data_IF_249349494469
#
_entry.id   IF_249349494469
#
_cell.length_a   1.000
_cell.length_b   1.000
_cell.length_c   1.000
_cell.angle_alpha   90.00
_cell.angle_beta   90.00
_cell.angle_gamma   90.00
#
_symmetry.space_group_name_H-M   'P 1'
#
loop_
_entity.id
_entity.type
_entity.pdbx_description
1 polymer ?
#
# COMPACT_ATOMS: atom_id res chain seq x y z
N UNK A 1 -25.38 4.98 -4.44
CA UNK A 1 -24.05 5.36 -4.29
C UNK A 1 -23.36 4.39 -4.89
N UNK A 2 -22.17 4.88 -5.62
CA UNK A 2 -21.04 4.50 -6.49
C UNK A 2 -19.81 4.09 -5.22
N UNK A 3 -19.16 2.85 -5.43
CA UNK A 3 -18.30 2.49 -4.25
C UNK A 3 -16.77 2.45 -5.45
N UNK A 4 -15.79 2.34 -4.61
CA UNK A 4 -14.22 2.38 -4.95
C UNK A 4 -13.50 1.48 -4.10
N UNK A 5 -12.99 0.55 -4.34
CA UNK A 5 -11.85 -0.58 -3.10
C UNK A 5 -10.98 0.06 -3.90
N UNK A 6 -9.87 0.77 -3.15
CA UNK A 6 -8.64 1.19 -3.17
C UNK A 6 -7.38 0.09 -2.80
N UNK A 7 -7.86 -0.98 -2.29
CA UNK A 7 -6.96 -2.21 -2.01
C UNK A 7 -7.35 -3.72 -2.37
N UNK A 8 -7.19 -3.56 -3.87
CA UNK A 8 -7.12 -4.94 -3.95
C UNK A 8 -5.98 -5.20 -5.13
N UNK A 9 -5.59 -6.79 -4.81
CA UNK A 9 -4.49 -7.56 -5.37
C UNK A 9 -4.86 -8.30 -6.62
N UNK A 10 -3.46 -8.44 -7.24
CA UNK A 10 -3.67 -9.59 -8.41
C UNK A 10 -1.70 -9.55 -8.42
N UNK A 11 -2.33 -10.97 -8.92
CA UNK A 11 -0.85 -11.46 -9.56
C UNK A 11 -0.89 -12.20 -10.70
N UNK A 12 0.34 -12.16 -11.18
CA UNK A 12 0.40 -12.98 -13.02
C UNK A 12 1.24 -14.34 -12.52
N UNK A 13 0.58 -15.22 -14.13
CA UNK A 13 1.28 -16.29 -13.79
C UNK A 13 2.51 -16.37 -13.82
N UNK A 14 3.34 -15.32 -14.74
CA UNK A 14 4.57 -14.88 -15.11
C UNK A 14 5.31 -14.55 -13.64
N UNK A 15 4.61 -14.10 -12.95
CA UNK A 15 5.79 -13.79 -11.57
C UNK A 15 5.42 -14.62 -11.03
N UNK A 16 4.68 -16.12 -10.67
CA UNK A 16 4.33 -17.11 -9.90
C UNK A 16 5.48 -17.86 -10.38
N UNK A 17 5.46 -18.03 -11.71
CA UNK A 17 6.65 -19.01 -12.34
C UNK A 17 8.06 -18.22 -12.33
N UNK A 18 8.06 -17.08 -12.10
CA UNK A 18 9.46 -16.23 -11.85
C UNK A 18 9.86 -16.50 -10.72
N UNK A 19 8.89 -16.57 -9.44
CA UNK A 19 9.28 -16.51 -8.12
C UNK A 19 9.83 -18.03 -8.05
N UNK A 20 9.29 -19.41 -8.22
CA UNK A 20 9.49 -20.60 -8.81
C UNK A 20 10.81 -21.07 -9.02
N UNK A 21 11.45 -20.36 -9.67
CA UNK A 21 12.68 -19.98 -10.05
C UNK A 21 13.55 -19.80 -9.77
N UNK A 22 13.39 -19.05 -8.49
CA UNK A 22 14.34 -18.39 -8.13
C UNK A 22 15.59 -19.08 -6.84
N UNK A 23 15.97 -18.50 -6.55
CA UNK A 23 17.35 -19.41 -5.50
C UNK A 23 17.22 -18.27 -4.76
N UNK A 24 17.16 -17.41 -4.05
CA UNK A 24 16.91 -15.93 -3.76
C UNK A 24 15.55 -15.72 -3.20
N UNK A 25 15.39 -15.33 -1.42
CA UNK A 25 13.92 -15.21 -1.30
C UNK A 25 13.31 -13.88 -2.52
N UNK A 26 12.29 -13.45 -1.92
CA UNK A 26 11.49 -14.14 -2.29
C UNK A 26 11.58 -15.41 -3.39
N UNK A 27 10.78 -16.79 -2.82
CA UNK A 27 10.59 -17.61 -3.59
C UNK A 27 9.50 -18.18 -3.58
N UNK A 28 9.06 -18.93 -4.25
CA UNK A 28 7.01 -19.67 -4.53
C UNK A 28 7.95 -21.39 -4.56
N UNK A 29 7.82 -22.05 -3.29
CA UNK A 29 7.74 -23.42 -3.34
C UNK A 29 7.15 -24.42 -3.25
N UNK A 30 7.00 -25.22 -4.35
CA UNK A 30 6.13 -26.35 -4.47
C UNK A 30 6.12 -27.61 -2.74
N UNK A 31 4.94 -27.65 -2.32
CA UNK A 31 4.49 -28.76 -1.18
C UNK A 31 4.42 -30.06 -2.07
N UNK A 32 4.18 -30.96 -0.84
CA UNK A 32 4.48 -32.49 -1.46
C UNK A 32 2.93 -32.39 -1.61
N UNK A 33 1.99 -31.89 -1.10
CA UNK A 33 0.56 -31.71 -1.34
C UNK A 33 0.21 -31.09 -2.67
N UNK A 34 -0.21 -32.01 -3.63
CA UNK A 34 -0.76 -31.32 -5.02
C UNK A 34 -1.69 -30.21 -4.86
N UNK A 35 -1.07 -28.57 -5.51
CA UNK A 35 -2.03 -27.68 -5.76
C UNK A 35 -1.47 -26.44 -4.29
N UNK A 36 -0.42 -27.34 -3.75
CA UNK A 36 -0.29 -26.20 -2.41
C UNK A 36 0.94 -25.60 -2.61
N UNK A 37 1.88 -24.90 -1.81
CA UNK A 37 2.22 -24.09 -2.27
C UNK A 37 3.38 -23.23 -1.19
N UNK A 38 4.29 -22.98 -0.83
CA UNK A 38 4.81 -22.15 0.01
C UNK A 38 5.55 -20.59 -0.24
N UNK A 39 4.82 -19.82 0.39
CA UNK A 39 4.92 -18.49 -0.50
C UNK A 39 6.74 -17.94 0.72
N UNK A 40 7.70 -18.16 0.73
CA UNK A 40 8.90 -18.31 1.37
C UNK A 40 9.93 -16.63 1.48
N UNK A 41 9.47 -15.45 2.37
CA UNK A 41 9.87 -14.29 2.09
C UNK A 41 11.41 -14.14 2.78
N UNK A 42 11.60 -15.05 3.97
CA UNK A 42 12.76 -15.69 4.53
C UNK A 42 12.74 -16.91 4.81
N UNK A 43 13.97 -17.53 5.56
CA UNK A 43 14.14 -19.08 6.19
C UNK A 43 13.32 -19.01 7.00
N UNK A 44 12.41 -18.23 7.94
CA UNK A 44 11.55 -18.28 8.64
C UNK A 44 10.00 -18.03 8.59
N UNK A 45 10.13 -17.20 7.41
CA UNK A 45 8.92 -16.06 7.60
C UNK A 45 7.65 -16.80 5.64
N UNK A 46 7.55 -17.41 6.27
CA UNK A 46 7.05 -17.60 4.88
C UNK A 46 5.21 -17.58 5.04
N UNK A 47 4.31 -18.01 3.91
CA UNK A 47 2.56 -17.63 3.92
C UNK A 47 2.08 -19.41 2.69
N UNK A 48 1.62 -20.38 3.61
CA UNK A 48 1.25 -20.93 2.78
C UNK A 48 -0.14 -20.87 1.61
N UNK A 49 0.17 -21.15 0.28
CA UNK A 49 -0.75 -20.92 -0.35
C UNK A 49 -1.77 -22.19 -1.14
N UNK A 50 -2.78 -22.05 -1.56
CA UNK A 50 -2.99 -23.24 -2.39
C UNK A 50 -3.62 -22.62 -4.01
N UNK A 51 -3.40 -23.86 -5.00
CA UNK A 51 -3.96 -23.36 -6.30
C UNK A 51 -4.71 -22.26 -6.43
N UNK A 52 -6.40 -22.52 -6.08
CA UNK A 52 -7.29 -21.68 -5.87
C UNK A 52 -7.22 -20.39 -5.19
N UNK A 53 -6.22 -20.05 -4.73
CA UNK A 53 -5.96 -18.64 -4.03
C UNK A 53 -5.53 -17.87 -5.40
N UNK A 54 -4.18 -18.69 -5.82
CA UNK A 54 -3.21 -17.99 -6.88
C UNK A 54 -4.36 -18.09 -7.99
N UNK A 55 -5.41 -18.93 -8.41
CA UNK A 55 -5.90 -18.60 -9.48
C UNK A 55 -7.11 -17.45 -9.07
N UNK A 56 -7.43 -17.25 -8.04
CA UNK A 56 -8.25 -15.57 -7.66
C UNK A 56 -7.36 -14.74 -7.71
N UNK A 57 -5.96 -14.66 -7.24
CA UNK A 57 -5.07 -13.87 -7.36
C UNK A 57 -4.84 -13.48 -8.94
N UNK A 58 -4.65 -14.09 -9.90
CA UNK A 58 -4.52 -13.91 -11.11
C UNK A 58 -5.67 -14.49 -12.25
N UNK A 59 -7.08 -13.84 -11.51
CA UNK A 59 -8.18 -13.68 -12.25
C UNK A 59 -8.25 -12.01 -12.12
N UNK A 60 -8.47 -11.31 -13.43
CA UNK A 60 -8.62 -10.07 -13.62
C UNK A 60 -9.29 -9.99 -14.35
N UNK A 61 -10.74 -10.68 -14.77
CA UNK A 61 -12.14 -10.97 -15.60
C UNK A 61 -13.07 -11.61 -14.98
N UNK A 62 -13.93 -12.43 -15.24
CA UNK A 62 -15.56 -12.65 -15.18
C UNK A 62 -15.81 -13.45 -13.43
N UNK A 63 -14.19 -13.91 -13.09
CA UNK A 63 -14.84 -14.34 -11.77
C UNK A 63 -14.52 -13.51 -10.75
N UNK A 64 -13.76 -12.03 -10.75
CA UNK A 64 -13.73 -10.96 -10.36
C UNK A 64 -14.57 -10.11 -10.16
N UNK A 65 -15.19 -9.72 -11.17
CA UNK A 65 -16.36 -9.15 -11.27
C UNK A 65 -17.46 -9.32 -10.55
N UNK A 66 -17.93 -11.33 -10.82
CA UNK A 66 -19.26 -11.87 -10.44
C UNK A 66 -18.79 -11.40 -8.42
N UNK A 67 -17.73 -11.62 -8.10
CA UNK A 67 -17.44 -11.51 -6.57
C UNK A 67 -17.81 -10.09 -6.37
N UNK A 68 -17.37 -9.03 -6.71
CA UNK A 68 -17.72 -7.97 -6.82
C UNK A 68 -19.50 -7.27 -7.68
N UNK A 69 -19.98 -7.85 -8.07
CA UNK A 69 -21.81 -7.86 -8.38
C UNK A 69 -22.17 -8.68 -6.98
N UNK A 70 -21.29 -9.63 -6.78
CA UNK A 70 -22.37 -10.36 -5.21
C UNK A 70 -22.05 -9.24 -4.09
N UNK A 71 -20.81 -8.85 -4.22
CA UNK A 71 -20.83 -7.53 -2.92
C UNK A 71 -21.25 -6.41 -3.15
N UNK A 72 -21.54 -5.79 -4.06
CA UNK A 72 -22.30 -4.93 -4.54
C UNK A 72 -21.69 -3.80 -4.54
N UNK A 73 -19.86 -3.81 -5.44
CA UNK A 73 -18.76 -3.00 -5.60
C UNK A 73 -18.77 -2.92 -7.08
N UNK A 74 -19.04 -1.64 -6.99
CA UNK A 74 -18.45 -1.08 -8.79
C UNK A 74 -17.16 -1.09 -8.86
N UNK A 75 -16.13 -0.69 -8.52
CA UNK A 75 -15.39 -0.28 -8.76
C UNK A 75 -13.95 -0.98 -8.34
N UNK A 76 -13.00 -1.32 -8.60
CA UNK A 76 -11.92 -2.04 -7.86
C UNK A 76 -10.59 -1.33 -8.64
N UNK A 77 -9.68 -0.58 -7.48
CA UNK A 77 -8.27 -0.24 -7.72
C UNK A 77 -7.54 -1.18 -7.47
N UNK A 78 -6.59 -2.03 -8.90
CA UNK A 78 -6.46 -2.93 -8.69
C UNK A 78 -4.66 -2.73 -8.73
N UNK A 79 -3.78 -3.49 -7.81
CA UNK A 79 -2.45 -3.59 -7.60
C UNK A 79 -1.92 -4.83 -7.43
N UNK A 80 -0.25 -4.84 -7.85
CA UNK A 80 0.41 -6.19 -7.94
C UNK A 80 0.66 -6.23 -6.27
N UNK A 81 0.36 -7.23 -6.01
CA UNK A 81 0.34 -8.01 -4.57
C UNK A 81 2.35 -7.84 -4.28
N UNK A 82 2.22 -8.25 -2.85
CA UNK A 82 3.50 -8.79 -2.22
C UNK A 82 3.62 -10.34 -2.67
N UNK A 83 4.87 -10.68 -3.00
CA UNK A 83 6.35 -10.14 -3.35
C UNK A 83 6.38 -9.05 -4.29
N UNK A 84 5.98 -7.96 -4.54
CA UNK A 84 5.82 -6.84 -5.15
C UNK A 84 7.28 -7.27 -6.28
N UNK A 85 7.57 -6.36 -7.24
CA UNK A 85 8.71 -5.32 -8.28
C UNK A 85 9.76 -5.14 -7.18
N UNK A 86 9.22 -4.22 -6.20
CA UNK A 86 10.53 -3.78 -5.64
C UNK A 86 11.00 -4.88 -4.06
N UNK A 87 10.60 -5.61 -4.09
CA UNK A 87 11.27 -6.77 -2.95
C UNK A 87 12.05 -7.55 -3.90
N UNK A 88 12.10 -7.39 -5.20
CA UNK A 88 13.05 -8.75 -6.24
C UNK A 88 14.66 -8.01 -6.35
N UNK A 89 14.86 -7.43 -5.27
CA UNK A 89 16.39 -7.28 -4.82
C UNK A 89 17.24 -8.75 -4.70
N UNK A 90 17.96 -9.05 -5.54
CA UNK A 90 18.81 -8.69 -6.50
C UNK A 90 18.47 -8.27 -7.97
N UNK A 91 17.68 -9.11 -8.37
CA UNK A 91 17.73 -9.18 -9.90
C UNK A 91 16.64 -7.66 -10.12
N UNK A 92 17.64 -6.66 -10.42
CA UNK A 92 16.98 -5.95 -10.90
C UNK A 92 16.17 -5.21 -12.35
N UNK A 93 17.49 -6.21 -13.42
CA UNK A 93 17.04 -5.88 -14.42
C UNK A 93 15.59 -6.87 -14.32
N UNK A 94 15.49 -8.12 -14.53
CA UNK A 94 13.95 -8.56 -14.16
C UNK A 94 12.75 -8.07 -13.59
N UNK A 95 13.11 -7.40 -12.31
CA UNK A 95 12.16 -6.39 -11.35
C UNK A 95 11.95 -5.04 -12.76
N UNK A 96 12.67 -4.34 -13.21
CA UNK A 96 12.82 -3.42 -14.26
C UNK A 96 11.58 -3.74 -15.28
N UNK A 97 11.82 -4.82 -15.93
CA UNK A 97 11.27 -5.01 -16.79
C UNK A 97 9.75 -5.90 -16.53
N UNK A 98 9.82 -6.73 -15.72
CA UNK A 98 8.75 -7.44 -15.27
C UNK A 98 7.50 -6.09 -14.99
N UNK A 99 8.08 -4.94 -14.18
CA UNK A 99 7.19 -4.05 -13.68
C UNK A 99 6.68 -3.47 -15.23
N UNK A 100 6.81 -3.32 -16.10
CA UNK A 100 6.50 -2.70 -17.52
C UNK A 100 5.55 -3.94 -18.15
N UNK A 101 5.80 -4.94 -17.93
CA UNK A 101 5.00 -6.49 -18.43
C UNK A 101 3.54 -6.42 -17.61
N UNK A 102 3.36 -6.34 -16.61
CA UNK A 102 2.53 -5.99 -14.93
C UNK A 102 1.67 -4.81 -15.34
N UNK A 103 1.99 -3.67 -15.92
CA UNK A 103 1.55 -2.21 -15.91
C UNK A 103 0.96 -2.54 -17.77
N UNK A 104 1.02 -3.46 -18.39
CA UNK A 104 0.59 -3.47 -19.14
C UNK A 104 -0.66 -4.66 -19.45
N UNK A 105 -0.08 -5.70 -18.70
CA UNK A 105 -1.87 -6.41 -18.18
C UNK A 105 -2.72 -5.91 -17.69
N UNK A 106 -2.34 -4.82 -16.65
CA UNK A 106 -3.19 -4.39 -16.05
C UNK A 106 -3.99 -3.64 -16.74
N UNK A 107 -3.35 -2.58 -18.08
CA UNK A 107 -3.51 -1.76 -18.45
C UNK A 107 -5.10 -2.62 -19.57
N UNK A 108 -4.43 -3.99 -20.28
CA UNK A 108 -5.32 -4.72 -20.79
C UNK A 108 -6.86 -4.90 -20.16
N UNK A 109 -6.36 -5.48 -19.09
CA UNK A 109 -7.62 -5.62 -18.46
C UNK A 109 -8.59 -4.50 -17.79
N UNK A 110 -8.04 -3.28 -17.52
CA UNK A 110 -8.73 -2.10 -17.30
C UNK A 110 -9.30 -1.86 -18.74
N UNK A 111 -8.68 -1.80 -20.03
CA UNK A 111 -9.68 -1.80 -21.39
C UNK A 111 -10.88 -3.04 -21.49
N UNK A 112 -10.42 -4.15 -20.80
CA UNK A 112 -11.83 -5.00 -21.09
C UNK A 112 -12.69 -4.45 -20.29
N UNK A 113 -12.54 -4.14 -19.16
CA UNK A 113 -13.70 -3.60 -17.97
C UNK A 113 -13.54 -2.09 -17.60
N UNK A 114 -13.89 -1.22 -18.39
CA UNK A 114 -13.43 0.29 -18.38
C UNK A 114 -14.29 0.81 -17.30
N UNK A 115 -15.25 0.13 -16.56
CA UNK A 115 -16.02 0.74 -16.17
C UNK A 115 -16.06 -0.17 -14.30
N UNK A 116 -15.53 -0.68 -14.44
CA UNK A 116 -15.00 -1.93 -13.24
C UNK A 116 -13.38 -1.80 -12.64
N UNK A 117 -12.25 -1.52 -13.50
CA UNK A 117 -11.36 -1.33 -12.76
C UNK A 117 -10.39 0.12 -13.19
N UNK A 118 -10.24 0.08 -12.15
CA UNK A 118 -8.58 1.00 -12.25
C UNK A 118 -7.34 0.67 -11.98
N UNK A 119 -5.96 1.00 -11.94
CA UNK A 119 -5.06 1.07 -11.48
C UNK A 119 -4.05 1.73 -10.84
N UNK A 120 -3.17 1.12 -9.96
CA UNK A 120 -1.76 1.67 -9.11
C UNK A 120 -0.81 0.66 -10.07
N UNK A 121 -0.09 1.71 -10.56
CA UNK A 121 1.59 1.24 -10.93
C UNK A 121 2.33 0.32 -10.13
N UNK A 122 2.49 -0.70 -10.48
CA UNK A 122 4.12 -1.79 -10.57
C UNK A 122 5.10 -0.78 -10.92
N UNK A 123 6.37 -0.26 -9.55
CA UNK A 123 7.26 0.60 -9.85
C UNK A 123 8.41 -0.42 -9.49
N UNK A 124 9.19 -0.78 -10.33
CA UNK A 124 11.04 -0.94 -9.72
C UNK A 124 11.62 -0.13 -9.54
N UNK A 125 12.13 -0.01 -8.19
CA UNK A 125 12.78 1.49 -7.68
C UNK A 125 14.37 1.07 -8.12
N UNK A 126 14.91 -0.09 -7.93
CA UNK A 126 16.42 -0.04 -8.64
C UNK A 126 16.95 0.87 -9.70
N UNK A 127 16.25 1.23 -10.90
CA UNK A 127 16.95 1.92 -11.28
C UNK A 127 16.11 3.59 -11.32
N UNK A 128 16.04 3.99 -10.40
CA UNK A 128 15.43 5.91 -10.23
C UNK A 128 15.23 6.01 -12.17
N UNK A 129 16.00 6.22 -13.11
CA UNK A 129 15.43 6.79 -13.82
C UNK A 129 14.62 6.00 -14.74
N UNK A 130 14.64 4.54 -15.02
CA UNK A 130 13.80 4.10 -15.81
C UNK A 130 12.75 4.01 -14.94
N UNK A 131 12.46 3.99 -13.48
CA UNK A 131 11.11 3.96 -12.93
C UNK A 131 10.42 5.16 -12.80
N UNK A 132 11.13 5.99 -13.05
CA UNK A 132 10.34 7.70 -13.64
C UNK A 132 10.13 7.50 -14.64
N UNK A 133 10.52 7.02 -15.83
CA UNK A 133 10.03 6.85 -17.21
C UNK A 133 8.51 5.89 -16.96
N UNK A 134 9.01 5.06 -16.83
CA UNK A 134 7.78 3.68 -16.04
C UNK A 134 6.65 4.74 -15.74
N UNK A 135 6.55 4.83 -14.46
CA UNK A 135 5.67 6.09 -13.65
C UNK A 135 4.86 6.88 -14.28
N UNK A 136 5.92 8.44 -15.39
CA UNK A 136 4.91 8.90 -16.30
C UNK A 136 4.68 8.20 -17.10
N UNK A 137 4.58 6.95 -17.66
CA UNK A 137 4.27 6.22 -18.69
C UNK A 137 2.76 5.57 -18.05
N UNK A 138 2.69 5.13 -17.19
CA UNK A 138 1.72 3.99 -16.15
C UNK A 138 0.47 5.13 -16.26
N UNK A 139 1.09 6.50 -15.49
CA UNK A 139 -0.17 7.88 -15.42
C UNK A 139 -0.78 8.19 -16.72
N UNK A 140 0.21 8.67 -17.81
CA UNK A 140 0.09 9.23 -18.84
C UNK A 140 -0.08 9.17 -19.89
N UNK A 141 -0.07 7.51 -20.37
CA UNK A 141 -0.30 6.62 -21.06
C UNK A 141 -1.56 5.39 -20.86
N UNK A 142 -1.17 4.80 -19.54
CA UNK A 142 -1.74 3.80 -19.38
C UNK A 142 -3.34 4.65 -18.55
N UNK A 143 -3.03 5.52 -17.96
CA UNK A 143 -4.09 6.25 -17.17
C UNK A 143 -4.14 5.49 -15.38
N UNK A 144 -3.67 5.34 -14.80
CA UNK A 144 -3.69 5.10 -13.83
C UNK A 144 -3.36 5.87 -13.06
N UNK A 145 -4.02 5.44 -11.92
CA UNK A 145 -4.11 6.53 -10.67
C UNK A 145 -3.39 7.06 -9.66
N UNK A 146 -2.38 6.16 -9.31
CA UNK A 146 -1.40 6.02 -8.37
C UNK A 146 -0.15 5.43 -9.39
N UNK A 147 0.43 5.05 -7.51
CA UNK A 147 1.73 4.16 -7.72
C UNK A 147 1.07 3.30 -6.65
N UNK A 148 1.66 2.32 -6.02
CA UNK A 148 1.51 0.89 -5.10
C UNK A 148 3.42 1.13 -4.74
N UNK A 149 3.62 1.45 -3.59
CA UNK A 149 4.67 1.28 -3.78
C UNK A 149 4.64 -0.03 -2.16
N UNK A 150 6.25 -0.92 -1.10
CA UNK A 150 5.72 -1.43 -0.17
C UNK A 150 6.76 -0.68 0.63
N UNK A 151 6.44 -1.23 1.91
CA UNK A 151 6.99 -0.27 2.94
C UNK A 151 9.00 -0.61 3.04
N UNK A 152 9.26 -1.63 2.27
CA UNK A 152 11.07 -1.59 2.57
C UNK A 152 10.92 -2.55 0.94
N UNK A 153 12.52 -1.90 0.25
CA UNK A 153 13.02 -2.75 -0.47
C UNK A 153 14.15 -3.91 -0.45
N UNK A 154 13.84 -4.02 0.70
CA UNK A 154 15.15 -4.87 0.96
C UNK A 154 16.19 -3.84 2.30
N UNK A 155 16.96 -4.76 2.79
CA UNK A 155 18.28 -4.30 4.00
C UNK A 155 18.09 -2.68 3.93
N UNK A 156 17.98 -1.83 4.62
CA UNK A 156 17.81 -0.74 4.91
C UNK A 156 17.92 0.21 3.14
N UNK A 157 16.72 -0.47 2.63
CA UNK A 157 15.78 0.52 1.60
C UNK A 157 15.04 0.85 1.80
N UNK A 158 14.36 2.17 2.17
CA UNK A 158 13.00 2.68 1.99
C UNK A 158 13.37 4.14 1.65
N UNK A 159 11.90 4.46 0.77
CA UNK A 159 11.80 5.62 0.20
C UNK A 159 11.79 7.20 0.96
N UNK A 160 12.72 6.91 2.40
CA UNK A 160 13.53 8.36 3.05
C UNK A 160 14.28 8.49 1.98
N UNK A 161 15.06 7.50 1.76
CA UNK A 161 16.51 7.41 1.34
C UNK A 161 16.68 8.41 -0.27
N UNK A 162 17.66 9.11 0.21
CA UNK A 162 17.55 10.13 -0.87
C UNK A 162 17.96 9.74 -2.62
N UNK A 163 18.25 8.79 -2.54
CA UNK A 163 18.16 8.20 -3.91
C UNK A 163 16.82 7.81 -4.54
N UNK A 164 16.03 7.88 -3.90
CA UNK A 164 14.12 7.44 -4.08
C UNK A 164 13.66 9.36 -4.47
N UNK A 165 14.38 10.02 -3.78
CA UNK A 165 13.66 11.45 -3.70
C UNK A 165 13.15 11.55 -5.24
N UNK A 166 14.15 11.79 -6.63
CA UNK A 166 13.43 12.36 -7.86
C UNK A 166 11.98 11.64 -8.05
N UNK A 167 12.12 9.56 -7.53
CA UNK A 167 10.59 8.88 -7.84
C UNK A 167 9.71 9.92 -7.42
N UNK A 168 10.24 10.43 -5.99
CA UNK A 168 8.82 10.91 -5.48
C UNK A 168 8.14 12.36 -5.69
N UNK A 169 9.74 13.08 -6.16
CA UNK A 169 9.45 14.55 -7.18
C UNK A 169 8.35 14.14 -8.29
N UNK A 170 8.82 12.88 -8.83
CA UNK A 170 7.69 12.32 -10.14
C UNK A 170 6.26 12.27 -9.58
N UNK A 171 6.35 11.58 -8.86
CA UNK A 171 5.12 11.18 -8.26
C UNK A 171 3.86 12.60 -7.98
N UNK A 172 5.01 13.06 -6.82
CA UNK A 172 4.06 14.95 -6.65
C UNK A 172 4.09 15.42 -8.15
N UNK A 173 4.71 15.78 -8.97
CA UNK A 173 4.65 16.50 -10.37
C UNK A 173 3.14 15.98 -11.07
N UNK A 174 3.13 14.41 -11.28
CA UNK A 174 2.13 13.76 -11.50
C UNK A 174 1.20 14.04 -10.82
N UNK A 175 0.65 14.81 -9.43
CA UNK A 175 -0.37 14.49 -8.66
C UNK A 175 -1.10 13.30 -8.68
N UNK A 176 -0.50 12.47 -8.43
CA UNK A 176 -0.71 11.34 -7.81
C UNK A 176 -0.17 10.93 -6.49
N UNK A 177 -1.23 10.20 -5.51
CA UNK A 177 -0.91 9.06 -4.16
C UNK A 177 -0.07 8.06 -4.79
N UNK A 178 0.90 7.56 -3.64
CA UNK A 178 1.62 6.31 -3.05
C UNK A 178 0.67 6.04 -2.20
N UNK A 179 0.33 4.68 -2.95
CA UNK A 179 -0.51 3.83 -1.54
C UNK A 179 1.10 3.15 -0.98
N UNK A 180 1.17 3.50 0.18
CA UNK A 180 2.36 2.46 1.18
C UNK A 180 1.61 1.23 1.60
N UNK A 181 1.98 0.07 1.14
CA UNK A 181 1.16 -0.96 0.88
C UNK A 181 2.36 -1.76 2.32
N UNK A 182 1.93 -2.23 3.31
CA UNK A 182 3.00 -3.66 4.01
C UNK A 182 3.85 -4.48 3.39
N UNK A 183 5.07 -4.61 3.77
CA UNK A 183 5.51 -6.03 3.71
C UNK A 183 6.34 -6.55 4.65
N UNK A 184 6.72 -7.78 4.43
CA UNK A 184 7.61 -8.66 5.65
C UNK A 184 8.37 -7.39 6.11
N UNK A 185 8.46 -7.23 7.40
CA UNK A 185 9.31 -6.57 8.11
C UNK A 185 11.07 -7.23 8.38
N UNK A 186 11.85 -6.47 8.04
CA UNK A 186 13.44 -6.91 7.87
C UNK A 186 14.10 -6.92 9.06
N UNK A 187 13.40 -7.21 10.20
CA UNK A 187 13.74 -7.33 11.81
C UNK A 187 13.66 -8.54 11.73
N UNK A 188 14.68 -9.23 12.17
CA UNK A 188 14.84 -10.83 12.29
C UNK A 188 13.64 -11.70 13.59
N UNK A 189 13.60 -10.52 14.54
CA UNK A 189 13.07 -10.98 15.42
C UNK A 189 11.49 -11.54 15.18
N UNK A 190 10.73 -10.70 14.34
CA UNK A 190 9.42 -11.22 13.93
C UNK A 190 9.40 -12.58 13.07
N UNK A 191 10.86 -13.21 12.44
CA UNK A 191 11.03 -14.36 12.18
C UNK A 191 10.36 -15.60 13.21
N UNK A 192 10.42 -15.33 14.42
CA UNK A 192 10.69 -16.42 15.45
C UNK A 192 9.27 -17.21 15.45
N UNK A 193 8.46 -16.51 15.06
CA UNK A 193 6.78 -17.19 15.01
C UNK A 193 6.14 -16.91 13.67
N UNK A 194 7.36 -16.48 12.60
CA UNK A 194 7.20 -16.79 11.33
C UNK A 194 5.59 -15.60 10.96
N UNK A 195 5.03 -15.94 10.03
CA UNK A 195 4.04 -15.14 9.20
C UNK A 195 2.96 -14.83 10.12
N UNK A 196 2.56 -15.53 11.05
CA UNK A 196 1.99 -15.21 12.34
C UNK A 196 2.33 -13.77 13.12
N UNK A 197 3.43 -14.09 13.24
CA UNK A 197 3.95 -12.46 13.96
C UNK A 197 4.54 -11.39 12.71
N UNK A 198 4.79 -11.84 11.83
CA UNK A 198 5.64 -10.51 10.75
C UNK A 198 4.53 -10.08 9.71
N UNK A 199 3.68 -11.09 9.48
CA UNK A 199 2.09 -10.79 9.00
C UNK A 199 1.35 -9.80 9.46
N UNK A 200 0.06 -9.64 9.25
CA UNK A 200 -1.01 -8.70 9.71
C UNK A 200 -1.09 -8.34 10.92
N UNK A 201 -1.05 -9.12 11.88
CA UNK A 201 -1.22 -9.24 13.20
C UNK A 201 -0.71 -8.39 13.56
N UNK A 202 0.93 -7.91 13.22
CA UNK A 202 1.85 -6.86 13.88
C UNK A 202 2.81 -6.61 12.69
N UNK A 203 3.54 -7.13 12.43
CA UNK A 203 4.96 -6.83 11.59
C UNK A 203 4.62 -5.96 10.65
N UNK A 204 3.73 -6.06 9.67
CA UNK A 204 3.01 -5.57 8.42
C UNK A 204 2.92 -4.01 8.97
N UNK A 205 2.04 -3.91 9.69
CA UNK A 205 0.97 -2.71 10.28
C UNK A 205 2.99 -1.63 10.90
N UNK A 206 4.02 -2.34 11.72
CA UNK A 206 4.66 -1.92 11.71
C UNK A 206 5.93 -1.26 11.44
N UNK A 207 5.91 -2.35 10.09
CA UNK A 207 6.76 -1.35 8.80
C UNK A 207 6.16 -0.55 7.90
N UNK A 208 5.15 -0.88 7.67
CA UNK A 208 4.36 0.26 6.57
C UNK A 208 4.53 1.47 7.54
N UNK A 209 4.29 1.59 8.97
CA UNK A 209 4.58 2.97 9.82
C UNK A 209 5.55 3.56 10.08
N UNK A 210 6.59 2.69 9.94
CA UNK A 210 7.85 2.91 9.87
C UNK A 210 8.38 3.92 8.58
N UNK A 211 7.94 2.85 7.53
CA UNK A 211 8.22 3.59 6.28
C UNK A 211 8.25 5.13 6.16
N UNK A 212 6.58 5.29 6.83
CA UNK A 212 6.23 6.67 6.42
C UNK A 212 6.76 7.79 7.92
N UNK A 213 7.26 6.98 8.86
CA UNK A 213 7.22 8.35 9.74
C UNK A 213 9.37 8.26 9.48
N UNK A 214 10.01 7.35 8.79
CA UNK A 214 11.20 7.77 8.06
C UNK A 214 11.33 8.71 7.20
N UNK A 215 10.15 8.77 6.30
CA UNK A 215 9.85 9.58 5.37
C UNK A 215 9.68 11.12 6.39
N UNK A 216 8.66 11.23 6.94
CA UNK A 216 8.32 12.60 7.68
C UNK A 216 9.77 13.20 8.36
N UNK A 217 10.73 12.15 8.82
CA UNK A 217 11.90 12.55 9.76
C UNK A 217 13.02 12.51 8.85
N UNK A 218 13.12 12.11 7.67
CA UNK A 218 13.78 12.51 6.64
C UNK A 218 13.60 13.99 5.67
N UNK A 219 12.55 14.69 6.17
CA UNK A 219 11.80 16.39 5.52
C UNK A 219 11.37 15.96 4.24
N UNK A 220 10.88 14.41 3.86
CA UNK A 220 10.25 14.39 2.48
C UNK A 220 9.46 15.60 2.12
N UNK A 221 8.62 15.43 3.02
CA UNK A 221 7.31 16.57 3.31
C UNK A 221 7.56 17.71 3.27
N UNK A 222 8.76 18.14 3.66
CA UNK A 222 9.63 19.75 3.34
C UNK A 222 9.97 19.94 2.74
N UNK A 223 10.52 18.79 1.55
CA UNK A 223 10.68 19.30 -0.16
C UNK A 223 9.69 18.68 -1.13
N UNK A 224 8.88 17.75 -0.68
CA UNK A 224 7.79 17.63 -1.94
C UNK A 224 6.11 18.00 -0.79
N UNK A 225 5.88 19.25 -0.64
CA UNK A 225 4.80 19.70 0.46
C UNK A 225 3.15 18.91 -0.24
N UNK A 226 3.48 18.65 -1.43
CA UNK A 226 1.65 18.01 -2.18
C UNK A 226 1.76 16.47 -1.99
N UNK A 227 3.04 15.84 -2.03
CA UNK A 227 3.40 14.19 -1.70
C UNK A 227 1.87 13.82 -0.86
N UNK A 228 0.77 13.32 -1.81
CA UNK A 228 0.19 12.29 -0.91
C UNK A 228 0.33 10.78 -0.39
N UNK A 229 -0.03 10.34 0.32
CA UNK A 229 0.07 9.30 1.05
C UNK A 229 -0.82 8.23 1.20
N UNK A 230 -1.55 7.56 0.79
CA UNK A 230 -2.15 6.33 1.35
C UNK A 230 -1.88 5.53 2.31
N UNK A 231 -2.34 5.42 3.42
CA UNK A 231 -1.90 3.91 4.41
C UNK A 231 -3.20 3.06 4.08
N UNK A 232 -2.60 1.75 4.48
CA UNK A 232 -4.27 1.15 4.43
C UNK A 232 -3.97 0.20 5.86
N UNK A 233 -5.42 -0.49 6.18
CA UNK A 233 -5.63 -0.81 7.40
C UNK A 233 -5.72 0.02 8.83
N UNK A 234 -6.27 1.10 8.32
CA UNK A 234 -7.10 2.22 9.35
C UNK A 234 -5.73 3.02 9.92
N UNK A 235 -4.79 2.85 8.77
CA UNK A 235 -3.48 4.04 9.33
C UNK A 235 -2.30 2.95 10.11
N UNK A 236 -2.68 1.81 9.90
CA UNK A 236 -1.21 0.83 10.44
C UNK A 236 -1.12 1.13 11.93
N UNK A 237 -1.52 1.69 12.96
CA UNK A 237 -1.47 2.36 14.08
C UNK A 237 -1.09 3.61 14.24
N UNK A 238 -0.31 4.31 13.41
CA UNK A 238 -0.36 6.00 13.53
C UNK A 238 -1.40 6.25 14.09
N UNK A 239 -2.62 6.25 13.84
CA UNK A 239 -3.64 7.45 14.13
C UNK A 239 -3.65 7.42 15.96
N UNK A 240 -3.76 5.96 16.76
CA UNK A 240 -3.24 5.89 18.15
C UNK A 240 -2.49 6.62 18.75
N UNK A 241 -1.05 7.25 17.76
CA UNK A 241 -0.09 8.52 18.36
C UNK A 241 -0.24 9.26 17.52
N UNK A 242 -1.40 9.73 17.29
CA UNK A 242 -1.13 11.17 16.68
C UNK A 242 -1.72 12.39 17.82
N UNK A 243 -2.49 11.94 18.99
CA UNK A 243 -3.12 12.84 19.68
C UNK A 243 -1.81 12.95 20.47
N UNK A 244 -1.01 12.50 21.22
CA UNK A 244 -0.10 12.85 22.33
C UNK A 244 1.18 12.51 21.51
N UNK A 245 1.45 11.59 21.17
CA UNK A 245 2.91 10.66 20.88
C UNK A 245 3.61 10.99 19.85
N UNK A 246 3.05 11.84 18.32
CA UNK A 246 3.81 11.36 17.51
C UNK A 246 4.84 12.53 17.48
N UNK A 247 4.65 13.77 18.02
CA UNK A 247 5.07 14.90 18.28
C UNK A 247 5.96 15.09 19.73
N UNK A 248 5.85 14.21 20.05
CA UNK A 248 6.78 14.04 21.69
C UNK A 248 7.71 14.56 21.27
N UNK A 249 8.85 14.35 20.66
CA UNK A 249 10.44 14.59 20.91
C UNK A 249 10.05 16.35 20.41
N UNK A 250 9.14 17.00 19.95
CA UNK A 250 9.31 18.52 19.54
C UNK A 250 8.85 19.33 20.30
N UNK A 251 8.00 18.44 21.28
CA UNK A 251 6.87 19.79 22.08
C UNK A 251 6.73 19.07 23.81
N UNK A 252 7.46 18.09 24.19
CA UNK A 252 7.54 17.92 25.38
C UNK A 252 9.10 18.61 26.28
N UNK A 253 8.24 19.36 27.09
CA UNK A 253 8.93 20.59 27.74
C UNK A 253 10.32 20.29 28.67
N UNK A 254 10.20 18.73 29.20
CA UNK A 254 10.90 17.84 29.99
C UNK A 254 12.12 17.36 28.65
N UNK A 255 11.56 17.51 27.88
CA UNK A 255 12.95 16.47 26.92
C UNK A 255 13.18 17.42 26.20
N UNK A 256 13.09 18.87 26.26
CA UNK A 256 13.54 19.71 25.37
C UNK A 256 14.98 20.61 26.39
N UNK A 257 14.53 20.14 27.87
CA UNK A 257 15.99 20.25 28.77
C UNK A 257 17.10 19.29 28.87
N UNK A 258 16.76 18.20 27.81
CA UNK A 258 17.68 16.62 28.17
C UNK A 258 18.65 16.96 27.04
N UNK A 259 19.89 17.30 27.29
CA UNK A 259 21.29 18.04 26.67
C UNK A 259 20.78 16.98 25.28
N UNK A 260 20.96 15.80 25.28
CA UNK A 260 21.35 14.90 23.99
C UNK A 260 20.33 14.89 23.11
N UNK A 261 19.32 14.70 23.53
CA UNK A 261 17.97 14.81 22.59
C UNK A 261 17.55 15.60 21.87
N UNK A 262 17.97 16.77 21.77
CA UNK A 262 17.62 17.91 20.82
C UNK A 262 18.59 17.93 19.87
N UNK A 263 19.78 17.25 20.30
CA UNK A 263 20.70 17.36 19.18
C UNK A 263 20.94 15.97 18.27
N UNK A 264 19.50 15.03 18.65
CA UNK A 264 19.53 13.68 17.74
C UNK A 264 17.91 14.12 17.41
N UNK A 265 17.14 14.70 17.40
CA UNK A 265 16.02 15.01 16.98
C UNK A 265 16.41 15.13 15.51
N UNK A 266 15.71 14.76 14.20
CA UNK A 266 15.92 15.54 13.14
C UNK A 266 14.75 16.85 13.04
N UNK A 267 15.87 17.70 12.08
CA UNK A 267 15.14 19.19 11.77
C UNK A 267 14.07 19.00 10.89
N UNK A 268 12.91 19.27 10.86
CA UNK A 268 12.08 19.01 10.22
C UNK A 268 11.15 20.51 10.13
N UNK A 269 10.33 20.97 9.14
CA UNK A 269 9.35 22.18 9.35
C UNK A 269 7.99 21.75 9.77
N UNK A 270 7.39 20.92 9.02
CA UNK A 270 6.06 20.26 9.73
C UNK A 270 6.03 19.48 10.82
N UNK A 271 5.44 19.78 11.96
CA UNK A 271 4.91 18.29 12.87
C UNK A 271 4.56 17.37 12.28
N UNK A 272 5.40 15.90 13.04
CA UNK A 272 4.54 14.82 12.17
C UNK A 272 3.27 14.23 11.93
N UNK A 273 2.36 15.00 13.01
CA UNK A 273 1.09 14.53 13.06
C UNK A 273 0.27 15.61 12.17
N UNK A 274 0.90 17.20 11.99
CA UNK A 274 0.11 17.88 10.95
C UNK A 274 0.65 17.03 9.83
N UNK A 275 1.65 16.88 9.50
CA UNK A 275 1.66 15.72 8.00
C UNK A 275 0.96 14.70 7.67
N UNK A 276 0.62 13.94 8.82
CA UNK A 276 -0.12 13.28 9.04
C UNK A 276 -1.81 13.50 8.60
N UNK A 277 -1.93 14.21 9.25
CA UNK A 277 -3.63 15.04 8.94
C UNK A 277 -3.55 15.60 7.60
N UNK A 278 -2.31 16.30 6.93
CA UNK A 278 -2.80 16.95 5.43
C UNK A 278 -2.51 16.02 4.47
N UNK A 279 -1.34 15.20 4.50
CA UNK A 279 -0.62 14.56 3.59
C UNK A 279 -1.31 12.65 3.35
N UNK A 280 -1.53 12.54 4.24
CA UNK A 280 -2.11 10.86 4.61
C UNK A 280 -3.66 10.53 4.22
N UNK A 281 -4.09 9.74 3.33
CA UNK A 281 -4.85 8.97 3.23
C UNK A 281 -5.19 7.81 4.26
N UNK A 282 -6.74 7.14 4.70
CA UNK A 282 -6.21 5.76 5.23
C UNK A 282 -7.21 5.31 4.58
N UNK A 283 -7.21 3.85 4.73
CA UNK A 283 -8.31 3.02 4.36
C UNK A 283 -8.60 1.67 5.15
N UNK A 284 -9.81 1.00 4.82
CA UNK A 284 -10.69 0.25 6.14
C UNK A 284 -9.92 -0.80 5.30
N UNK A 285 -9.12 -1.27 4.78
CA UNK A 285 -8.70 -2.71 4.74
C UNK A 285 -8.62 -3.64 5.66
N UNK A 286 -8.77 -4.30 5.43
CA UNK A 286 -8.47 -5.71 6.42
C UNK A 286 -9.14 -5.81 8.20
N UNK A 287 -9.72 -4.56 8.40
CA UNK A 287 -10.29 -4.21 9.41
C UNK A 287 -11.42 -3.85 9.81
N UNK A 288 -12.30 -4.81 10.67
CA UNK A 288 -13.94 -5.16 10.51
C UNK A 288 -14.01 -4.34 12.31
N UNK A 289 -13.64 -3.38 12.47
CA UNK A 289 -13.40 -2.90 14.05
C UNK A 289 -14.67 -1.58 13.86
N UNK A 290 -15.62 -1.60 14.20
CA UNK A 290 -16.70 -0.70 13.97
C UNK A 290 -15.59 0.50 15.30
N UNK A 291 -15.13 0.16 16.45
CA UNK A 291 -14.34 1.17 17.16
C UNK A 291 -13.08 1.82 16.78
N UNK A 292 -12.70 1.23 15.61
CA UNK A 292 -11.37 1.32 15.39
C UNK A 292 -11.39 2.61 14.35
N UNK A 293 -12.93 1.98 13.48
CA UNK A 293 -13.54 2.94 12.44
C UNK A 293 -13.33 4.31 12.73
N UNK A 294 -13.95 4.42 13.61
CA UNK A 294 -14.74 5.70 14.47
C UNK A 294 -13.48 5.92 15.05
N UNK A 295 -12.43 5.49 15.91
CA UNK A 295 -11.48 6.38 16.45
C UNK A 295 -10.63 7.27 15.34
N UNK A 296 -10.60 6.08 14.20
CA UNK A 296 -9.76 6.87 12.86
C UNK A 296 -10.53 8.31 12.29
N UNK A 297 -11.71 7.91 12.15
CA UNK A 297 -12.73 9.20 11.74
C UNK A 297 -12.39 10.42 12.11
N UNK A 298 -12.62 10.11 13.98
CA UNK A 298 -12.26 11.36 14.89
C UNK A 298 -11.07 12.41 14.58
N UNK A 299 -9.64 11.14 14.71
CA UNK A 299 -8.57 11.98 14.52
C UNK A 299 -8.17 12.14 12.94
N UNK A 300 -8.57 11.52 11.89
CA UNK A 300 -8.40 12.29 11.02
C UNK A 300 -9.59 12.89 10.07
N UNK A 301 -10.79 13.23 10.49
CA UNK A 301 -12.05 13.31 10.11
C UNK A 301 -12.28 12.61 8.68
N UNK A 302 -13.33 12.47 8.44
CA UNK A 302 -14.11 11.98 7.05
C UNK A 302 -13.79 12.06 5.92
N UNK A 303 -12.81 13.09 5.82
CA UNK A 303 -12.52 13.51 4.18
C UNK A 303 -10.98 12.65 4.16
N UNK A 304 -10.27 11.94 5.11
CA UNK A 304 -9.56 11.15 4.80
C UNK A 304 -9.28 9.72 5.17
N UNK A 305 -10.92 9.17 5.11
CA UNK A 305 -10.89 8.04 4.96
C UNK A 305 -11.18 7.12 3.91
N UNK A 306 -11.40 6.69 3.15
CA UNK A 306 -11.61 5.70 1.99
C UNK A 306 -11.81 4.10 1.99
N UNK A 307 -12.57 3.37 1.16
CA UNK A 307 -13.01 2.19 1.11
C UNK A 307 -12.11 1.66 0.59
N UNK A 308 -11.72 0.29 0.97
CA UNK A 308 -10.80 -0.71 0.88
C UNK A 308 -10.69 -2.16 1.55
N UNK A 309 -11.00 -2.83 0.86
CA UNK A 309 -10.98 -4.41 1.44
C UNK A 309 -10.13 -5.26 1.41
N UNK A 310 -8.91 -5.35 0.82
CA UNK A 310 -7.56 -6.38 1.12
C UNK A 310 -7.75 -7.44 0.26
N UNK A 311 -8.79 -7.36 -0.75
CA UNK A 311 -9.30 -8.78 -1.34
C UNK A 311 -8.32 -9.16 -2.41
N UNK A 312 -7.79 -10.64 -2.96
CA UNK A 312 -8.45 -10.85 -2.28
C UNK A 312 -7.92 -11.86 -0.71
N UNK A 313 -7.19 -11.42 -0.05
CA UNK A 313 -6.69 -11.40 1.37
C UNK A 313 -7.79 -11.46 2.40
N UNK A 314 -9.00 -11.07 2.03
CA UNK A 314 -9.84 -10.64 2.80
C UNK A 314 -11.20 -11.02 2.29
N UNK A 315 -12.25 -11.06 2.73
CA UNK A 315 -13.43 -11.64 2.11
C UNK A 315 -14.13 -9.93 2.21
N UNK A 316 -14.50 -9.81 0.59
CA UNK A 316 -15.41 -9.09 -0.22
C UNK A 316 -16.47 -8.71 -0.14
N UNK A 317 -17.09 -9.89 0.84
CA UNK A 317 -18.73 -9.77 1.19
C UNK A 317 -18.63 -9.36 2.39
N UNK A 318 -17.74 -9.78 3.22
CA UNK A 318 -17.63 -9.02 4.74
C UNK A 318 -17.09 -7.83 4.92
N UNK A 319 -16.23 -6.88 4.12
CA UNK A 319 -15.28 -5.73 4.06
C UNK A 319 -16.68 -4.95 3.53
N UNK A 320 -17.55 -5.25 3.04
CA UNK A 320 -18.63 -4.08 2.34
C UNK A 320 -20.25 -4.26 3.07
N UNK A 321 -20.45 -5.59 3.68
CA UNK A 321 -21.16 -5.63 5.01
C UNK A 321 -20.93 -5.14 6.17
N UNK A 322 -19.19 -5.05 6.71
CA UNK A 322 -18.99 -4.09 7.81
C UNK A 322 -19.45 -2.64 7.90
N UNK A 323 -18.66 -1.72 7.05
CA UNK A 323 -18.86 -0.53 6.26
C UNK A 323 -20.95 -0.48 6.66
N UNK A 324 -21.66 -1.01 6.16
CA UNK A 324 -22.80 -1.17 5.88
C UNK A 324 -23.11 -0.79 7.22
N UNK A 325 -23.31 -1.78 8.19
CA UNK A 325 -23.03 -2.32 9.39
C UNK A 325 -22.97 -1.35 10.16
N UNK A 326 -21.67 -0.54 9.98
CA UNK A 326 -20.93 0.77 11.23
C UNK A 326 -22.32 1.55 11.59
N UNK A 327 -23.21 1.86 10.36
CA UNK A 327 -24.55 2.92 10.59
C UNK A 327 -24.02 4.27 10.51
N UNK A 328 -23.07 4.65 9.64
CA UNK A 328 -22.22 5.53 9.62
C UNK A 328 -23.57 6.61 8.99
N UNK A 329 -23.29 8.35 9.57
CA UNK A 329 -24.36 9.32 8.69
C UNK A 329 -24.15 9.00 6.83
N UNK A 330 -25.29 9.40 6.46
CA UNK A 330 -24.93 9.04 4.77
C UNK A 330 -23.73 10.18 3.81
N UNK A 331 -23.57 11.31 4.57
CA UNK A 331 -22.87 12.03 4.12
C UNK A 331 -20.93 11.25 3.97
N UNK A 332 -20.75 10.70 5.58
CA UNK A 332 -19.97 9.88 5.65
C UNK A 332 -19.05 8.99 4.99
N UNK A 333 -20.75 8.44 4.80
CA UNK A 333 -20.48 7.03 3.76
C UNK A 333 -20.19 7.00 2.07
N UNK A 334 -20.91 8.27 1.67
CA UNK A 334 -20.76 8.63 0.67
C UNK A 334 -19.35 9.01 0.12
N UNK A 335 -18.41 9.83 1.51
CA UNK A 335 -17.16 9.83 0.89
C UNK A 335 -16.24 9.11 1.06
N UNK A 336 -16.74 7.99 2.04
CA UNK A 336 -15.79 6.60 2.57
C UNK A 336 -16.13 6.00 1.18
N UNK A 337 -16.99 5.50 0.74
CA UNK A 337 -17.49 4.66 -0.48
C UNK A 337 -16.61 5.24 -1.93
N UNK A 338 -16.40 6.81 -2.35
CA UNK A 338 -15.83 7.28 -4.04
C UNK A 338 -16.00 8.54 -3.44
N UNK A 339 -16.33 9.33 -2.65
CA UNK A 339 -16.25 11.01 -2.81
C UNK A 339 -14.74 11.10 -2.49
N UNK A 340 -13.35 10.31 -1.66
CA UNK A 340 -12.29 11.04 -1.28
C UNK A 340 -11.71 10.34 -2.08
N UNK A 341 -12.01 9.31 -2.88
CA UNK A 341 -11.52 8.41 -4.18
C UNK A 341 -11.24 9.39 -5.40
N UNK A 342 -12.88 10.03 -5.76
CA UNK A 342 -12.96 10.42 -6.81
C UNK A 342 -12.39 11.93 -6.39
N UNK A 343 -12.30 12.67 -5.81
CA UNK A 343 -11.61 14.14 -5.10
C UNK A 343 -10.51 13.67 -5.39
N UNK A 344 -8.96 12.99 -4.89
CA UNK A 344 -8.21 12.81 -4.84
C UNK A 344 -7.22 12.20 -6.28
N UNK A 345 -8.34 11.34 -7.64
CA UNK A 345 -8.09 10.90 -8.84
C UNK A 345 -7.84 12.18 -9.54
N UNK A 346 -8.95 13.19 -9.17
CA UNK A 346 -9.26 14.17 -10.30
C UNK A 346 -8.22 15.07 -10.31
N UNK A 347 -6.82 14.73 -9.11
CA UNK A 347 -5.96 15.94 -9.65
C UNK A 347 -4.95 15.90 -9.96
N UNK A 348 -4.90 14.27 -10.68
CA UNK A 348 -3.91 13.52 -11.65
C UNK A 348 -3.82 14.99 -12.79
N UNK A 349 -2.25 14.70 -13.05
CA UNK A 349 -2.36 15.15 -14.49
C UNK A 349 -3.09 14.66 -15.41
N UNK A 350 -3.98 14.31 -16.45
CA UNK A 350 -4.54 13.54 -17.57
C UNK A 350 -4.00 13.44 -18.73
N UNK A 351 -3.72 12.69 -19.55
CA UNK A 351 -3.56 12.65 -20.94
C UNK A 351 -3.82 13.52 -21.94
#
# INVERSE_FOLDING_TARGET
MSTIDLETHFYTTAAFDYLQKRNQFPILAKEKEAGAFNLRFTDQIALFQNQAFIDTLCDLGTKRIAHMDEAGLDIQVLSFSSPGIDELDPDHIAATTMAAEINDLLFNAIQNHPTRFMGFAAISPYDVQLSIKELERAITKLGFVGWLAHSNFGENKYLDDKQYWPLLEAAEALKIPIYLHPTTPLMKEYGKYGFALAGPPLGFQFDASLCLMRMIYAGVFDQFPNLTIILGHLGETLPFLVPDRIDWPYINPHISKLIGFIKERPAIKKMPSEVILENVYMTTSGRFSKTALEFVLNIMGDDHVMLASDYPYEDLNQSMNFIRECHLPDKTLQKIYSGNAEKLFSKRVRP
#
